data_IF_270471583594
#
_entry.id   IF_270471583594
#
_cell.length_a   1.000
_cell.length_b   1.000
_cell.length_c   1.000
_cell.angle_alpha   90.00
_cell.angle_beta   90.00
_cell.angle_gamma   90.00
#
_symmetry.space_group_name_H-M   'P 1'
#
loop_
_entity.id
_entity.type
_entity.pdbx_description
1 polymer ?
#
# COMPACT_ATOMS: atom_id res chain seq x y z
N UNK A 1 -8.56 14.97 -10.66
CA UNK A 1 -8.55 14.12 -10.14
C UNK A 1 -7.74 13.08 -10.01
N UNK A 2 -7.13 12.90 -10.18
CA UNK A 2 -5.97 11.43 -11.00
C UNK A 2 -5.95 10.51 -10.12
N UNK A 3 -7.30 9.61 -9.85
CA UNK A 3 -7.28 8.28 -9.18
C UNK A 3 -6.29 7.16 -10.25
N UNK A 4 -4.80 7.26 -9.38
CA UNK A 4 -4.30 6.60 -9.86
C UNK A 4 -4.52 4.96 -9.33
N UNK A 5 -5.01 4.25 -9.66
CA UNK A 5 -4.91 2.87 -9.09
C UNK A 5 -3.83 1.98 -10.11
N UNK A 6 -3.18 1.74 -8.77
CA UNK A 6 -1.70 0.44 -8.75
C UNK A 6 -2.86 -0.58 -9.12
N UNK A 7 -2.85 -1.05 -10.30
CA UNK A 7 -3.30 -2.50 -11.28
C UNK A 7 -2.50 -3.61 -10.51
N UNK A 8 -2.91 -4.27 -9.49
CA UNK A 8 -1.49 -5.66 -8.63
C UNK A 8 -2.17 -6.45 -9.36
N UNK A 9 -2.68 -6.97 -10.49
CA UNK A 9 -2.89 -7.78 -11.28
C UNK A 9 -3.42 -7.97 -12.53
N UNK A 10 -2.57 -8.03 -13.79
CA UNK A 10 -3.75 -8.10 -15.45
C UNK A 10 -4.29 -8.77 -15.41
N UNK A 11 -4.78 -10.14 -14.66
CA UNK A 11 -5.76 -11.12 -14.53
C UNK A 11 -7.20 -10.93 -14.17
N UNK A 12 -7.27 -9.91 -13.58
CA UNK A 12 -8.87 -9.41 -12.80
C UNK A 12 -9.67 -8.45 -13.49
N UNK A 13 -9.28 -7.72 -14.69
CA UNK A 13 -10.07 -7.16 -15.66
C UNK A 13 -11.68 -7.69 -16.70
N UNK A 14 -11.79 -9.03 -15.97
CA UNK A 14 -13.14 -9.92 -16.55
C UNK A 14 -14.01 -9.50 -16.03
N UNK A 15 -14.42 -9.09 -14.04
CA UNK A 15 -15.25 -8.66 -13.29
C UNK A 15 -16.06 -10.37 -13.51
N UNK A 16 -15.91 -10.71 -11.74
CA UNK A 16 -15.87 -12.07 -11.50
C UNK A 16 -15.35 -13.39 -12.03
N UNK A 17 -14.56 -13.58 -11.09
CA UNK A 17 -13.90 -15.10 -11.12
C UNK A 17 -14.25 -15.16 -9.57
N UNK A 18 -14.67 -16.63 -9.44
CA UNK A 18 -15.02 -17.05 -8.14
C UNK A 18 -13.78 -17.30 -7.31
N UNK A 19 -12.42 -17.67 -7.81
CA UNK A 19 -11.45 -17.94 -6.83
C UNK A 19 -10.72 -16.52 -6.95
N UNK A 20 -10.99 -15.65 -7.60
CA UNK A 20 -11.03 -13.98 -6.57
C UNK A 20 -10.91 -14.04 -4.98
N UNK A 21 -11.97 -14.67 -4.91
CA UNK A 21 -12.55 -14.72 -3.33
C UNK A 21 -11.89 -14.99 -2.45
N UNK A 22 -10.57 -15.88 -2.38
CA UNK A 22 -10.11 -16.25 -1.40
C UNK A 22 -8.80 -15.53 -1.94
N UNK A 23 -8.09 -14.94 -2.76
CA UNK A 23 -7.09 -13.79 -2.57
C UNK A 23 -7.12 -12.82 -2.23
N UNK A 24 -5.25 -12.71 -1.18
CA UNK A 24 -5.66 -10.92 -0.65
C UNK A 24 -5.00 -9.97 -1.59
N UNK A 25 -5.95 -8.91 -1.88
CA UNK A 25 -6.01 -8.18 -2.95
C UNK A 25 -5.52 -6.77 -1.90
N UNK A 26 -4.42 -6.25 -2.15
CA UNK A 26 -3.53 -4.50 -1.58
C UNK A 26 -4.60 -4.12 -2.72
N UNK A 27 -5.43 -2.94 -2.20
CA UNK A 27 -6.05 -1.82 -3.28
C UNK A 27 -5.01 -0.59 -2.33
N UNK A 28 -4.55 0.17 -3.33
CA UNK A 28 -4.17 1.62 -2.88
C UNK A 28 -4.34 3.02 -3.93
N UNK A 29 -4.46 3.77 -3.59
CA UNK A 29 -5.22 4.98 -3.76
C UNK A 29 -4.67 5.77 -3.11
N UNK A 30 -4.04 7.09 -4.04
CA UNK A 30 -3.50 8.29 -4.01
C UNK A 30 -4.61 9.51 -3.85
N UNK A 31 -5.17 10.18 -2.78
CA UNK A 31 -6.35 11.30 -3.02
C UNK A 31 -5.72 12.52 -2.51
N UNK A 32 -6.39 13.56 -2.88
CA UNK A 32 -5.79 15.07 -2.40
C UNK A 32 -5.59 15.51 -0.95
N UNK A 33 -6.45 14.43 -0.29
CA UNK A 33 -6.19 14.69 1.50
C UNK A 33 -5.37 13.41 2.04
N UNK A 34 -5.28 12.72 1.09
CA UNK A 34 -3.63 11.32 1.58
C UNK A 34 -3.65 10.06 1.06
N UNK A 35 -3.25 9.07 1.44
CA UNK A 35 -3.09 7.96 1.13
C UNK A 35 -3.96 6.82 1.45
N UNK A 36 -5.03 6.10 0.79
CA UNK A 36 -5.71 5.19 1.27
C UNK A 36 -5.56 3.48 0.71
N UNK A 37 -5.41 2.98 1.60
CA UNK A 37 -5.71 1.25 2.00
C UNK A 37 -6.43 0.55 1.99
N UNK A 38 -6.64 -0.44 0.82
CA UNK A 38 -8.02 -1.36 1.48
C UNK A 38 -7.09 -2.88 1.46
N UNK A 39 -6.94 -3.71 2.36
CA UNK A 39 -6.80 -5.40 2.06
C UNK A 39 -7.86 -5.97 1.90
N UNK A 40 -8.41 -6.74 0.65
CA UNK A 40 -9.75 -7.01 0.74
C UNK A 40 -9.03 -8.92 0.84
N UNK A 41 -10.07 -9.45 1.48
CA UNK A 41 -11.55 -9.64 2.26
C UNK A 41 -11.37 -8.86 3.52
N UNK A 42 -9.90 -8.52 3.84
CA UNK A 42 -9.78 -7.97 5.68
C UNK A 42 -10.20 -6.96 5.68
N UNK A 43 -10.51 -5.76 5.26
CA UNK A 43 -11.35 -4.34 5.51
C UNK A 43 -12.23 -4.28 5.10
N UNK A 44 -13.38 -3.86 5.76
CA UNK A 44 -14.52 -3.17 5.00
C UNK A 44 -14.74 -2.12 4.32
N UNK A 45 -13.80 -1.07 4.84
CA UNK A 45 -13.40 0.13 4.46
C UNK A 45 -11.56 0.65 4.18
N UNK A 46 -11.52 1.85 3.30
CA UNK A 46 -9.94 1.98 2.82
C UNK A 46 -9.55 2.79 4.61
N UNK A 47 -8.63 2.15 5.38
CA UNK A 47 -7.58 3.03 5.63
C UNK A 47 -7.17 4.23 5.36
N UNK A 48 -7.26 5.51 5.98
CA UNK A 48 -6.54 6.77 5.11
C UNK A 48 -5.03 6.79 6.21
N UNK A 49 -4.13 7.10 5.86
CA UNK A 49 -2.54 7.87 5.95
C UNK A 49 -2.86 9.89 5.30
N UNK A 50 -3.33 10.47 6.40
CA UNK A 50 -3.09 12.28 5.91
C UNK A 50 -1.64 12.15 5.42
N UNK A 51 -1.77 13.62 4.86
CA UNK A 51 -0.52 14.33 4.24
C UNK A 51 0.45 14.52 5.58
N UNK A 52 -0.71 14.72 6.41
CA UNK A 52 0.00 15.91 7.87
C UNK A 52 0.70 14.86 8.80
N UNK A 53 0.12 13.63 8.69
CA UNK A 53 0.62 12.24 8.97
C UNK A 53 1.74 12.13 8.70
N UNK A 54 2.00 12.13 7.26
CA UNK A 54 3.47 11.74 6.64
C UNK A 54 4.85 12.64 6.82
N UNK A 55 5.70 12.05 7.20
CA UNK A 55 6.88 12.91 7.48
C UNK A 55 8.09 12.52 6.17
N UNK A 56 8.53 11.39 5.55
CA UNK A 56 8.84 11.24 4.84
C UNK A 56 8.01 9.78 4.05
N UNK A 57 8.62 9.70 3.00
CA UNK A 57 8.29 8.42 2.14
C UNK A 57 9.33 7.79 0.98
N UNK A 58 9.33 6.94 0.88
CA UNK A 58 10.70 6.66 -0.16
C UNK A 58 10.26 4.47 -0.66
N UNK A 59 11.01 4.46 -2.14
CA UNK A 59 10.56 3.43 -2.55
C UNK A 59 12.01 2.19 -1.62
N UNK A 60 11.11 1.30 -1.51
CA UNK A 60 12.07 0.08 -0.38
C UNK A 60 12.10 -1.12 -0.62
N UNK A 61 13.23 -1.69 -1.03
CA UNK A 61 13.26 -3.62 -1.15
C UNK A 61 13.02 -4.06 0.73
N UNK A 62 12.33 -4.58 0.71
CA UNK A 62 12.52 -5.38 1.54
C UNK A 62 12.40 -6.95 1.80
N UNK A 63 12.75 -7.93 2.95
CA UNK A 63 12.39 -8.85 3.02
C UNK A 63 11.57 -9.42 3.93
N UNK A 64 9.89 -9.90 3.34
CA UNK A 64 8.84 -10.23 3.90
C UNK A 64 8.98 -10.88 5.09
N UNK A 65 9.50 -12.20 5.42
CA UNK A 65 9.73 -13.08 5.87
C UNK A 65 10.93 -12.97 7.08
N UNK A 66 11.97 -12.20 6.92
CA UNK A 66 12.62 -11.98 7.97
C UNK A 66 12.16 -10.49 8.70
N UNK A 67 11.81 -9.60 7.74
CA UNK A 67 11.17 -8.63 8.47
C UNK A 67 9.90 -8.45 9.17
N UNK A 68 9.08 -9.15 8.44
CA UNK A 68 7.61 -8.97 8.91
C UNK A 68 6.77 -10.30 8.97
N UNK A 69 7.50 -11.52 8.86
CA UNK A 69 7.20 -13.08 9.35
C UNK A 69 6.55 -13.19 7.80
N UNK A 70 6.43 -12.47 6.87
CA UNK A 70 5.45 -12.96 5.80
C UNK A 70 4.70 -11.60 5.01
N UNK A 71 3.70 -12.24 4.79
CA UNK A 71 2.31 -11.49 3.70
C UNK A 71 1.25 -11.25 4.27
N UNK A 72 0.37 -10.23 3.98
CA UNK A 72 -1.07 -9.71 4.33
C UNK A 72 -0.49 -8.49 5.30
N UNK A 73 -1.51 -8.37 6.31
CA UNK A 73 -1.32 -7.12 7.18
C UNK A 73 -0.43 -7.50 8.40
N UNK A 74 1.34 -7.10 8.65
CA UNK A 74 1.69 -7.57 9.68
C UNK A 74 2.15 -6.52 10.66
N UNK A 75 2.28 -6.62 12.04
CA UNK A 75 2.40 -5.46 13.02
C UNK A 75 3.96 -5.95 13.59
N UNK A 76 4.92 -5.28 13.82
CA UNK A 76 6.08 -5.32 14.41
C UNK A 76 6.30 -3.51 15.37
N UNK A 77 7.61 -4.15 16.25
CA UNK A 77 7.50 -2.86 16.84
C UNK A 77 7.77 -1.23 16.33
N UNK A 78 6.85 -0.68 16.45
CA UNK A 78 6.89 0.64 15.78
C UNK A 78 6.43 0.57 14.23
N UNK A 79 6.28 -0.50 14.03
CA UNK A 79 5.93 -0.48 11.89
C UNK A 79 4.58 -1.65 11.76
N UNK A 80 4.29 -1.22 10.52
CA UNK A 80 3.28 -2.05 10.14
C UNK A 80 3.34 -2.22 8.74
N UNK A 81 3.07 -3.30 7.71
CA UNK A 81 3.14 -3.40 6.27
C UNK A 81 2.34 -4.20 6.06
N UNK A 82 1.55 -3.85 4.95
CA UNK A 82 0.50 -3.81 4.11
C UNK A 82 1.37 -4.64 2.84
N UNK A 83 1.39 -5.88 2.74
CA UNK A 83 1.89 -6.67 1.91
C UNK A 83 1.06 -7.98 1.31
N UNK A 84 1.05 -8.10 0.23
CA UNK A 84 -0.03 -9.17 -0.57
C UNK A 84 0.96 -10.33 -1.88
N UNK A 85 2.28 -9.68 -1.96
CA UNK A 85 3.54 -10.51 -2.87
C UNK A 85 4.79 -9.48 -3.08
N UNK A 86 5.68 -10.53 -3.26
CA UNK A 86 6.82 -10.16 -3.81
C UNK A 86 7.63 -9.33 -2.64
N UNK A 87 8.15 -8.19 -2.78
CA UNK A 87 9.74 -7.55 -1.80
C UNK A 87 9.63 -6.01 -1.34
N UNK A 88 8.88 -5.77 -2.28
CA UNK A 88 9.15 -3.99 -2.64
C UNK A 88 7.98 -3.49 -2.70
N UNK A 89 8.19 -1.97 -2.02
CA UNK A 89 7.21 -1.14 -1.63
C UNK A 89 7.31 0.01 -1.10
N UNK A 90 6.50 0.82 -0.93
CA UNK A 90 6.65 2.29 -0.10
C UNK A 90 6.51 1.88 0.98
N UNK A 91 7.72 2.84 1.81
CA UNK A 91 8.44 3.09 3.06
C UNK A 91 7.79 4.28 3.46
N UNK A 92 6.96 4.68 4.46
CA UNK A 92 6.33 5.39 4.84
C UNK A 92 6.60 6.06 6.44
N UNK A 93 7.42 7.06 6.97
CA UNK A 93 7.82 7.10 7.91
C UNK A 93 6.66 8.33 8.42
N UNK A 94 5.86 8.29 9.83
CA UNK A 94 4.84 9.10 9.98
C UNK A 94 5.43 9.82 11.27
N UNK A 95 5.12 11.29 11.20
CA UNK A 95 5.61 12.05 12.24
C UNK A 95 5.13 11.51 13.79
N UNK A 96 4.31 10.48 13.75
CA UNK A 96 4.27 9.30 15.03
C UNK A 96 5.80 8.92 15.77
N UNK A 97 7.06 8.59 14.70
CA UNK A 97 7.83 8.00 14.37
C UNK A 97 7.59 6.18 14.34
N UNK A 98 6.34 6.22 13.82
CA UNK A 98 6.08 4.63 13.56
C UNK A 98 6.18 4.97 12.15
N UNK A 99 6.56 3.63 11.64
CA UNK A 99 6.63 3.52 9.57
C UNK A 99 5.24 2.64 9.33
N UNK A 100 4.76 3.13 8.24
CA UNK A 100 3.44 1.72 7.42
C UNK A 100 5.00 1.41 6.21
N UNK A 101 5.08 0.46 6.00
CA UNK A 101 4.61 -0.38 4.34
C UNK A 101 4.19 -0.56 3.27
N UNK A 102 3.50 0.07 2.60
CA UNK A 102 2.96 -0.48 1.54
C UNK A 102 4.01 -1.50 0.34
N UNK A 103 3.31 -2.29 0.16
CA UNK A 103 3.53 -3.47 -0.99
C UNK A 103 3.32 -2.77 -2.62
N UNK A 104 4.06 -3.10 -3.37
CA UNK A 104 4.14 -2.73 -4.13
C UNK A 104 5.03 -3.42 -5.57
N UNK A 105 4.74 -3.59 -7.00
CA UNK A 105 5.56 -4.31 -7.63
C UNK A 105 6.00 -3.08 -8.45
N UNK A 106 5.44 -1.68 -8.26
CA UNK A 106 6.12 -0.60 -8.93
C UNK A 106 6.10 0.62 -7.82
N UNK A 107 6.84 0.93 -7.21
CA UNK A 107 7.01 1.72 -5.68
C UNK A 107 7.73 2.82 -6.65
N UNK A 108 8.22 2.74 -7.47
CA UNK A 108 9.04 4.45 -8.06
C UNK A 108 7.62 4.91 -8.06
N UNK A 109 6.82 4.40 -9.22
CA UNK A 109 5.26 4.68 -9.99
C UNK A 109 4.68 5.28 -8.62
N UNK A 110 4.35 4.71 -7.52
CA UNK A 110 3.62 5.09 -6.47
C UNK A 110 3.92 6.41 -5.59
N UNK A 111 5.48 6.35 -5.76
CA UNK A 111 6.19 7.63 -4.98
C UNK A 111 5.42 8.91 -5.72
N UNK A 112 5.87 8.27 -7.47
CA UNK A 112 5.61 9.98 -8.37
C UNK A 112 3.93 9.99 -8.72
N UNK A 113 3.40 9.44 -7.60
CA UNK A 113 1.77 9.71 -8.08
C UNK A 113 1.39 10.01 -6.47
N UNK A 114 2.25 9.66 -5.30
CA UNK A 114 2.52 10.84 -4.29
C UNK A 114 2.91 12.10 -4.52
N UNK A 115 3.75 12.52 -5.20
CA UNK A 115 4.58 13.84 -5.66
C UNK A 115 3.54 14.35 -6.18
N UNK A 116 2.72 13.97 -7.44
CA UNK A 116 2.01 14.65 -7.59
C UNK A 116 0.99 15.19 -7.23
N UNK A 117 -0.08 14.46 -6.43
CA UNK A 117 -1.07 14.29 -5.52
C UNK A 117 -0.75 15.49 -4.25
N UNK A 118 0.47 15.52 -3.72
CA UNK A 118 0.53 15.88 -2.25
C UNK A 118 0.65 17.40 -2.06
N UNK A 119 1.82 17.71 -3.97
CA UNK A 119 1.83 19.18 -4.18
C UNK A 119 1.22 19.91 -5.05
N UNK A 120 -0.18 19.63 -5.26
CA UNK A 120 -1.16 19.80 -5.71
C UNK A 120 -2.11 20.45 -5.18
#
# INVERSE_FOLDING_TARGET
MVAWECPTNPREASGLDPEAVHSLRLQTEVRADGIYIKMWPLHWSFRRITWSEIERYEPRQYSPLREFGGWGIRWAPGKLAYNVSGNRGVWIERANGRAVLIGSQRPENFVRAIEEVSES
#
